data_IF_144032247943
#
_entry.id   IF_144032247943
#
_cell.length_a   1.000
_cell.length_b   1.000
_cell.length_c   1.000
_cell.angle_alpha   90.00
_cell.angle_beta   90.00
_cell.angle_gamma   90.00
#
_symmetry.space_group_name_H-M   'P 1'
#
loop_
_entity.id
_entity.type
_entity.pdbx_description
1 polymer ?
#
# COMPACT_ATOMS: atom_id res chain seq x y z
N UNK A 1 7.79 7.31 16.21
CA UNK A 1 7.83 7.13 14.70
C UNK A 1 6.85 5.76 15.76
N UNK A 2 5.51 5.56 14.40
CA UNK A 2 3.97 4.62 14.98
C UNK A 2 4.92 3.32 14.74
N UNK A 3 4.14 2.49 15.60
CA UNK A 3 4.42 0.57 14.91
C UNK A 3 4.43 0.87 13.55
N UNK A 4 2.98 1.12 12.97
CA UNK A 4 2.73 1.14 11.61
C UNK A 4 3.77 1.13 10.62
N UNK A 5 4.78 2.35 10.82
CA UNK A 5 5.96 2.86 10.44
C UNK A 5 7.02 2.19 10.51
N UNK A 6 7.06 1.59 11.70
CA UNK A 6 8.24 0.66 11.94
C UNK A 6 7.82 -0.63 11.33
N UNK A 7 7.14 -0.97 11.34
CA UNK A 7 6.77 -2.90 10.78
C UNK A 7 7.04 -2.51 9.42
N UNK A 8 6.38 -1.60 8.43
CA UNK A 8 6.84 -1.62 6.66
C UNK A 8 8.35 -0.92 6.49
N UNK A 9 9.08 -0.37 7.48
CA UNK A 9 10.38 0.00 7.06
C UNK A 9 11.33 -1.00 7.48
N UNK A 10 11.37 -2.09 8.43
CA UNK A 10 11.31 -3.59 8.37
C UNK A 10 11.40 -4.33 7.44
N UNK A 11 9.88 -4.12 6.51
CA UNK A 11 9.64 -5.21 5.75
C UNK A 11 10.31 -4.69 4.48
N UNK A 12 10.55 -3.40 4.50
CA UNK A 12 11.42 -2.78 3.36
C UNK A 12 13.10 -2.82 3.17
N UNK A 13 13.29 -2.95 4.34
CA UNK A 13 15.10 -3.44 4.60
C UNK A 13 15.37 -4.52 3.89
N UNK A 14 16.48 -4.20 2.94
CA UNK A 14 17.12 -5.36 2.19
C UNK A 14 18.64 -5.67 3.21
N UNK A 15 18.63 -6.81 3.36
CA UNK A 15 19.79 -7.19 3.44
C UNK A 15 21.57 -6.27 3.00
N UNK A 16 21.27 -6.55 1.86
CA UNK A 16 22.81 -6.51 0.62
C UNK A 16 22.90 -5.13 0.13
N UNK A 17 22.13 -4.05 0.31
CA UNK A 17 21.40 -3.14 -0.34
C UNK A 17 20.70 -1.97 0.64
N UNK A 18 21.13 -0.79 0.64
CA UNK A 18 20.37 0.94 1.09
C UNK A 18 19.11 1.17 0.22
N UNK A 19 18.02 1.51 1.24
CA UNK A 19 16.76 1.83 0.11
C UNK A 19 16.56 3.74 -0.11
N UNK A 20 16.26 4.36 -0.67
CA UNK A 20 16.42 5.80 -0.52
C UNK A 20 14.75 5.84 -0.72
N UNK A 21 14.58 5.85 0.78
CA UNK A 21 13.08 6.34 0.77
C UNK A 21 12.79 7.57 1.52
N UNK A 22 11.88 8.33 0.75
CA UNK A 22 11.11 9.59 0.92
C UNK A 22 10.00 9.14 1.81
N UNK A 23 9.52 9.42 3.35
CA UNK A 23 8.37 8.91 4.19
C UNK A 23 8.42 10.75 4.55
N UNK A 24 7.15 11.38 4.35
CA UNK A 24 6.61 12.69 4.86
C UNK A 24 6.52 12.34 6.34
N UNK A 25 6.32 11.46 7.49
CA UNK A 25 5.87 11.32 9.24
C UNK A 25 7.62 11.29 9.47
N UNK A 26 8.77 11.04 8.96
CA UNK A 26 9.96 11.69 9.25
C UNK A 26 10.56 12.44 8.99
N UNK A 27 10.35 13.25 7.48
CA UNK A 27 11.06 14.67 6.95
C UNK A 27 10.60 15.31 6.95
N UNK A 28 9.08 15.38 7.40
CA UNK A 28 8.43 16.89 7.57
C UNK A 28 8.01 17.10 9.10
N UNK A 29 9.11 18.36 9.16
CA UNK A 29 8.03 18.65 11.06
C UNK A 29 6.92 19.10 11.05
N UNK A 30 6.36 17.93 11.74
CA UNK A 30 4.71 18.42 11.99
C UNK A 30 4.16 19.09 13.07
N UNK A 31 5.57 20.05 13.99
CA UNK A 31 5.61 20.82 14.41
C UNK A 31 4.94 22.25 13.93
N UNK A 32 5.93 22.62 13.35
CA UNK A 32 6.18 24.06 12.49
C UNK A 32 5.23 23.65 10.75
N UNK A 33 4.45 24.43 11.45
CA UNK A 33 2.87 24.70 10.24
C UNK A 33 3.50 25.25 9.12
N UNK A 34 4.51 26.08 9.32
CA UNK A 34 5.09 26.88 8.21
C UNK A 34 6.14 25.73 7.14
N UNK A 35 7.09 25.12 7.39
CA UNK A 35 7.49 24.24 7.10
C UNK A 35 6.67 23.30 6.98
N UNK A 36 5.51 22.71 7.05
CA UNK A 36 4.96 21.50 6.73
C UNK A 36 4.50 22.56 5.48
N UNK A 37 3.74 23.54 5.76
CA UNK A 37 3.05 23.96 4.52
C UNK A 37 4.27 23.95 3.29
N UNK A 38 5.38 24.38 3.11
CA UNK A 38 6.01 24.50 2.74
C UNK A 38 6.54 23.18 1.61
N UNK A 39 6.69 21.89 2.84
CA UNK A 39 7.06 20.41 1.97
C UNK A 39 5.44 20.51 1.45
N UNK A 40 4.57 19.99 1.79
CA UNK A 40 3.04 20.06 0.93
C UNK A 40 3.39 20.66 -0.34
N UNK A 41 3.49 21.57 -0.06
CA UNK A 41 3.39 22.50 -1.34
C UNK A 41 4.05 21.72 -2.28
N UNK A 42 5.51 20.92 -2.20
CA UNK A 42 5.96 20.25 -2.97
C UNK A 42 5.94 18.56 -3.16
N UNK A 43 4.95 18.43 -2.66
CA UNK A 43 4.38 16.73 -2.53
C UNK A 43 4.57 16.53 -3.93
N UNK A 44 4.04 16.70 -4.90
CA UNK A 44 3.40 16.67 -6.21
C UNK A 44 4.89 16.81 -7.00
N UNK A 45 5.67 17.57 -6.43
CA UNK A 45 7.13 17.63 -7.67
C UNK A 45 8.05 16.37 -6.58
N UNK A 46 7.74 15.93 -5.55
CA UNK A 46 8.51 14.69 -4.82
C UNK A 46 7.78 13.40 -5.44
N UNK A 47 6.50 13.12 -5.62
CA UNK A 47 5.84 12.28 -5.85
C UNK A 47 6.77 11.77 -7.66
N UNK A 48 6.41 13.10 -8.14
CA UNK A 48 6.30 13.13 -9.48
C UNK A 48 8.16 12.73 -9.93
N UNK A 49 8.76 12.87 -9.03
CA UNK A 49 10.38 12.60 -8.62
C UNK A 49 10.47 11.35 -8.57
N UNK A 50 9.75 10.50 -7.87
CA UNK A 50 9.87 9.02 -7.42
C UNK A 50 10.32 7.77 -8.47
N UNK A 51 10.77 7.07 -7.98
CA UNK A 51 10.82 5.78 -9.23
C UNK A 51 10.03 5.30 -8.45
N UNK A 52 8.76 5.13 -8.17
CA UNK A 52 7.32 4.33 -7.51
C UNK A 52 7.31 4.82 -6.23
N UNK A 53 5.93 4.80 -5.80
CA UNK A 53 5.46 4.68 -4.66
C UNK A 53 4.67 3.39 -4.29
N UNK A 54 5.14 3.34 -2.83
CA UNK A 54 5.21 2.29 -2.13
C UNK A 54 3.69 2.06 -1.57
N UNK A 55 2.64 1.76 -1.38
CA UNK A 55 1.69 1.39 -0.45
C UNK A 55 1.64 0.22 0.89
N UNK A 56 1.84 0.81 1.69
CA UNK A 56 1.33 -0.53 2.54
C UNK A 56 0.21 -0.28 3.64
N UNK A 57 -0.90 -1.36 3.49
CA UNK A 57 -1.74 -1.77 3.98
C UNK A 57 -2.16 -2.44 5.42
N UNK A 58 -0.89 -2.43 5.49
CA UNK A 58 -0.83 -2.71 7.15
C UNK A 58 0.08 -4.71 7.12
N UNK A 59 0.48 -4.93 8.12
CA UNK A 59 0.47 -6.17 8.58
C UNK A 59 -0.40 -7.15 8.02
N UNK A 60 0.14 -8.39 7.41
CA UNK A 60 -0.98 -9.34 7.51
C UNK A 60 -2.17 -9.83 8.51
N UNK A 61 -2.95 -9.57 8.59
CA UNK A 61 -4.15 -9.86 9.27
C UNK A 61 -4.03 -11.18 9.99
N UNK A 62 -3.38 -11.62 11.58
CA UNK A 62 -2.85 -13.04 11.68
C UNK A 62 -4.57 -13.72 11.64
N UNK A 63 -5.41 -13.17 11.78
CA UNK A 63 -6.84 -13.73 11.77
C UNK A 63 -7.61 -13.78 10.21
N UNK A 64 -6.86 -12.90 9.80
CA UNK A 64 -8.22 -13.06 8.60
C UNK A 64 -8.03 -14.61 8.27
N UNK A 65 -9.29 -14.72 7.82
CA UNK A 65 -9.68 -16.30 7.10
C UNK A 65 -8.90 -16.72 5.73
N UNK A 66 -8.31 -15.53 5.84
CA UNK A 66 -7.55 -15.91 4.21
C UNK A 66 -6.06 -14.73 4.01
N UNK A 67 -5.81 -16.05 3.85
CA UNK A 67 -4.10 -15.90 4.08
C UNK A 67 -3.04 -14.69 2.82
N UNK A 68 -1.64 -14.00 3.17
CA UNK A 68 -1.31 -13.81 2.11
C UNK A 68 -1.59 -14.50 0.34
N UNK A 69 -1.95 -15.38 0.35
CA UNK A 69 -2.41 -16.10 -1.08
C UNK A 69 -3.51 -15.30 -1.65
N UNK A 70 -4.77 -14.99 -0.62
CA UNK A 70 -6.04 -14.05 -0.84
C UNK A 70 -6.09 -12.65 -1.45
N UNK A 71 -4.89 -12.14 -0.65
CA UNK A 71 -4.31 -10.29 -1.51
C UNK A 71 -3.18 -10.73 -2.59
N UNK A 72 -2.40 -11.77 -3.30
CA UNK A 72 -1.84 -11.95 -4.41
C UNK A 72 -2.93 -12.10 -5.37
N UNK A 73 -3.57 -12.87 -5.03
CA UNK A 73 -4.82 -13.15 -6.04
C UNK A 73 -5.46 -12.32 -6.39
N UNK A 74 -5.78 -11.51 -5.74
CA UNK A 74 -6.83 -10.35 -5.72
C UNK A 74 -5.91 -9.42 -6.29
N UNK A 75 -4.79 -9.42 -6.39
CA UNK A 75 -3.68 -7.85 -6.70
C UNK A 75 -4.05 -8.76 -8.19
N UNK A 76 -3.13 -9.78 -8.89
CA UNK A 76 -3.50 -9.97 -9.89
C UNK A 76 -4.85 -10.15 -10.96
N UNK A 77 -6.01 -10.12 -10.01
CA UNK A 77 -7.49 -9.99 -10.79
C UNK A 77 -7.35 -8.76 -10.71
N UNK A 78 -7.35 -7.46 -10.49
CA UNK A 78 -7.34 -6.24 -10.22
C UNK A 78 -6.40 -6.00 -11.28
N UNK A 79 -5.54 -6.67 -11.48
CA UNK A 79 -4.24 -6.20 -12.56
C UNK A 79 -4.43 -6.53 -14.16
N UNK A 80 -6.07 -7.08 -14.22
CA UNK A 80 -6.12 -7.70 -15.50
C UNK A 80 -6.83 -7.08 -16.14
N UNK A 81 -7.11 -6.45 -17.81
CA UNK A 81 -7.88 -5.73 -18.49
C UNK A 81 -9.10 -5.69 -18.48
N UNK A 82 -9.47 -6.92 -18.10
CA UNK A 82 -11.07 -7.45 -18.32
C UNK A 82 -11.55 -8.21 -17.40
N UNK A 83 -11.25 -7.56 -15.66
CA UNK A 83 -11.35 -8.23 -14.83
C UNK A 83 -12.24 -9.83 -14.64
N UNK A 84 -11.41 -10.86 -15.33
CA UNK A 84 -12.13 -11.85 -15.19
C UNK A 84 -11.50 -13.06 -13.97
N UNK A 85 -12.73 -12.75 -13.69
CA UNK A 85 -12.83 -13.48 -12.02
C UNK A 85 -11.50 -14.91 -12.15
N UNK A 86 -10.46 -14.95 -11.65
CA UNK A 86 -9.85 -16.12 -11.46
C UNK A 86 -10.00 -17.63 -11.13
N UNK A 87 -10.10 -18.59 -11.98
CA UNK A 87 -10.75 -19.99 -11.93
C UNK A 87 -9.43 -20.71 -11.69
N UNK A 88 -9.66 -21.40 -10.23
CA UNK A 88 -8.63 -22.43 -10.04
C UNK A 88 -8.64 -23.39 -11.10
N UNK A 89 -7.23 -23.80 -11.15
CA UNK A 89 -6.94 -24.60 -12.53
C UNK A 89 -7.03 -26.43 -12.84
N UNK A 90 -7.20 -26.34 -11.38
CA UNK A 90 -7.54 -27.93 -11.31
C UNK A 90 -8.98 -28.28 -10.78
N UNK A 91 -9.68 -27.71 -10.09
CA UNK A 91 -11.14 -27.53 -9.75
C UNK A 91 -12.18 -27.07 -10.97
N UNK A 92 -11.50 -26.32 -11.42
CA UNK A 92 -12.43 -24.68 -12.22
C UNK A 92 -13.17 -24.32 -11.38
N UNK A 93 -13.58 -24.41 -10.24
CA UNK A 93 -14.43 -23.32 -9.51
C UNK A 93 -13.79 -22.37 -9.19
N UNK A 94 -14.47 -21.16 -9.32
CA UNK A 94 -14.35 -19.59 -9.03
C UNK A 94 -13.45 -19.45 -8.03
N UNK A 95 -12.36 -18.70 -8.00
CA UNK A 95 -11.61 -18.24 -6.26
C UNK A 95 -12.05 -17.23 -6.05
N UNK A 96 -13.17 -17.52 -4.56
CA UNK A 96 -13.18 -16.47 -3.65
C UNK A 96 -12.66 -15.37 -3.16
N UNK A 97 -12.19 -14.16 -3.86
CA UNK A 97 -11.62 -13.06 -4.15
C UNK A 97 -12.20 -12.02 -3.40
N UNK A 98 -13.48 -12.02 -2.87
CA UNK A 98 -14.41 -10.79 -2.64
C UNK A 98 -14.31 -10.42 -1.23
N UNK A 99 -13.29 -11.21 -0.16
CA UNK A 99 -12.79 -10.53 0.84
C UNK A 99 -11.51 -10.14 0.79
N UNK A 100 -10.91 -10.26 0.10
CA UNK A 100 -9.28 -9.83 -0.33
C UNK A 100 -9.53 -8.64 -0.87
N UNK A 101 -10.48 -8.14 -1.76
CA UNK A 101 -10.92 -7.02 -2.53
C UNK A 101 -11.69 -6.24 -1.74
N UNK A 102 -12.07 -6.93 -0.55
CA UNK A 102 -13.00 -5.93 0.33
C UNK A 102 -11.68 -5.59 1.38
N UNK A 103 -11.38 -6.57 1.90
CA UNK A 103 -10.05 -5.85 2.57
C UNK A 103 -8.68 -5.13 2.04
N UNK A 104 -8.62 -4.68 0.20
CA UNK A 104 -8.14 -3.81 -0.24
C UNK A 104 -9.25 -2.23 0.17
N UNK A 105 -10.21 -2.16 -0.70
CA UNK A 105 -10.79 -1.19 -0.51
C UNK A 105 -11.10 -0.72 0.51
N UNK A 106 -11.69 -1.58 1.64
CA UNK A 106 -12.27 -0.98 3.29
C UNK A 106 -10.93 -0.39 4.18
N UNK A 107 -9.51 -0.61 3.10
CA UNK A 107 -8.53 -0.69 4.47
C UNK A 107 -8.81 1.07 4.58
N UNK A 108 -8.54 1.57 5.82
CA UNK A 108 -7.85 2.83 6.01
C UNK A 108 -6.96 3.46 4.95
N UNK A 109 -6.22 2.82 4.31
CA UNK A 109 -5.97 3.94 3.25
C UNK A 109 -6.41 4.53 2.47
N UNK A 110 -7.40 3.83 1.49
CA UNK A 110 -8.48 4.79 1.09
C UNK A 110 -9.45 5.34 1.42
N UNK A 111 -9.73 5.67 3.29
CA UNK A 111 -10.18 6.69 3.51
C UNK A 111 -9.31 7.87 3.68
N UNK A 112 -8.02 7.90 3.32
CA UNK A 112 -6.94 9.41 3.33
C UNK A 112 -7.46 10.30 2.09
N UNK A 113 -7.93 11.59 2.42
CA UNK A 113 -7.44 12.76 1.35
C UNK A 113 -6.77 12.29 0.45
N UNK A 114 -5.55 12.39 0.72
CA UNK A 114 -4.30 11.87 -0.32
C UNK A 114 -4.04 10.87 -1.01
N UNK A 115 -5.43 10.17 -1.29
CA UNK A 115 -5.22 8.75 -2.13
C UNK A 115 -6.18 8.85 -3.49
N UNK A 116 -6.92 10.67 -3.92
CA UNK A 116 -7.04 11.33 -4.60
C UNK A 116 -5.48 12.22 -5.25
N UNK A 117 -4.92 11.42 -5.90
CA UNK A 117 -3.75 12.01 -6.68
C UNK A 117 -4.36 12.16 -8.48
N UNK A 118 -4.48 13.64 -8.74
CA UNK A 118 -4.64 14.18 -9.88
C UNK A 118 -3.49 14.16 -10.50
#
# INVERSE_FOLDING_TARGET
VTRNLFEVLLRLRKLDKGRLLWIDALIINQVDLAERGREVSKMLSRYSGAQGTIIWLGAPLENAQYGRMDIVAAMEFLSQPDLVVPKDQETGKWKPIRQAIEAIFCSRYWTRAWTVQE
#
